data_IF_860810603031
#
_entry.id   IF_860810603031
#
_cell.length_a   1.000
_cell.length_b   1.000
_cell.length_c   1.000
_cell.angle_alpha   90.00
_cell.angle_beta   90.00
_cell.angle_gamma   90.00
#
_symmetry.space_group_name_H-M   'P 1'
#
loop_
_entity.id
_entity.type
_entity.pdbx_description
1 polymer ?
#
# COMPACT_ATOMS: atom_id res chain seq x y z
N UNK A 1 1.22 -13.19 -18.76
CA UNK A 1 0.12 -12.26 -17.95
C UNK A 1 -0.01 -11.10 -17.89
N UNK A 2 1.13 -10.32 -18.37
CA UNK A 2 0.67 -8.32 -18.38
C UNK A 2 0.79 -8.75 -20.14
N UNK A 3 -0.76 -8.15 -20.11
CA UNK A 3 -1.21 -8.14 -21.87
C UNK A 3 -0.85 -6.73 -22.43
N UNK A 4 0.16 -6.96 -23.37
CA UNK A 4 0.90 -5.71 -24.15
C UNK A 4 -0.03 -5.19 -25.53
N UNK A 5 -1.15 -5.56 -25.86
CA UNK A 5 -1.81 -5.33 -26.98
C UNK A 5 -2.78 -3.96 -26.65
N UNK A 6 -3.35 -3.54 -27.74
CA UNK A 6 -3.92 -2.07 -27.53
C UNK A 6 -5.16 -2.40 -26.93
N UNK A 7 -5.66 -3.44 -27.04
CA UNK A 7 -6.52 -3.76 -25.49
C UNK A 7 -6.80 -3.50 -24.28
N UNK A 8 -5.30 -3.54 -24.14
CA UNK A 8 -5.01 -3.11 -22.88
C UNK A 8 -4.54 -1.54 -23.01
N UNK A 9 -5.15 -0.67 -22.75
CA UNK A 9 -4.88 0.50 -22.82
C UNK A 9 -3.32 1.25 -22.02
N UNK A 10 -2.59 2.18 -22.65
CA UNK A 10 -1.24 2.09 -21.93
C UNK A 10 -2.08 3.90 -21.34
N UNK A 11 -1.21 3.71 -20.00
CA UNK A 11 -1.55 4.82 -18.64
C UNK A 11 -0.96 6.16 -19.21
N UNK A 12 -1.37 7.47 -19.06
CA UNK A 12 -1.25 8.91 -19.15
C UNK A 12 0.38 8.76 -18.48
N UNK A 13 1.61 9.06 -19.62
CA UNK A 13 2.87 9.10 -19.06
C UNK A 13 3.37 10.07 -17.96
N UNK A 14 2.35 11.05 -17.76
CA UNK A 14 2.52 11.87 -16.00
C UNK A 14 2.14 10.74 -15.52
N UNK A 15 1.17 9.99 -14.93
CA UNK A 15 0.60 8.92 -13.73
C UNK A 15 1.63 7.82 -13.93
N UNK A 16 2.48 7.53 -14.93
CA UNK A 16 3.70 6.35 -14.94
C UNK A 16 4.83 6.90 -14.52
N UNK A 17 5.43 8.00 -14.39
CA UNK A 17 6.81 9.01 -14.17
C UNK A 17 6.32 9.20 -12.64
N UNK A 18 4.83 9.29 -12.04
CA UNK A 18 4.70 9.61 -10.75
C UNK A 18 4.83 8.04 -9.60
N UNK A 19 4.61 6.80 -10.09
CA UNK A 19 4.77 5.95 -9.95
C UNK A 19 6.26 4.96 -9.94
N UNK A 20 6.93 5.26 -10.89
CA UNK A 20 8.26 4.88 -11.07
C UNK A 20 9.04 5.64 -10.05
N UNK A 21 8.59 7.11 -10.18
CA UNK A 21 9.25 7.93 -8.41
C UNK A 21 8.88 7.49 -7.32
N UNK A 22 7.51 7.33 -7.05
CA UNK A 22 6.94 6.15 -6.31
C UNK A 22 7.86 4.82 -5.63
N UNK A 23 8.16 4.05 -7.08
CA UNK A 23 9.34 2.84 -6.96
C UNK A 23 10.59 3.27 -6.56
N UNK A 24 11.50 4.58 -6.85
CA UNK A 24 12.26 4.87 -6.16
C UNK A 24 12.54 4.85 -4.98
N UNK A 25 10.95 6.14 -4.28
CA UNK A 25 11.34 6.84 -3.05
C UNK A 25 11.18 5.42 -2.33
N UNK A 26 9.90 4.40 -2.49
CA UNK A 26 9.47 3.66 -1.67
C UNK A 26 10.50 2.37 -1.63
N UNK A 27 11.50 2.22 -2.82
CA UNK A 27 12.83 0.97 -2.71
C UNK A 27 13.47 1.37 -1.62
N UNK A 28 14.04 2.65 -1.68
CA UNK A 28 14.88 3.81 -0.55
C UNK A 28 14.56 3.87 1.03
N UNK A 29 13.18 3.90 1.11
CA UNK A 29 12.36 3.87 2.41
C UNK A 29 12.45 2.45 2.73
N UNK A 30 12.49 1.04 1.47
CA UNK A 30 12.04 -0.34 2.54
C UNK A 30 13.34 -0.85 2.55
N UNK A 31 14.32 -0.55 2.02
CA UNK A 31 15.83 -0.31 2.46
C UNK A 31 16.50 -0.54 3.78
N UNK A 32 16.13 0.84 3.65
CA UNK A 32 16.64 1.56 4.66
C UNK A 32 16.02 1.66 6.24
N UNK A 33 14.72 1.69 6.35
CA UNK A 33 13.83 1.01 7.75
C UNK A 33 13.94 -0.57 8.01
N UNK A 34 14.09 -1.11 6.95
CA UNK A 34 14.41 -2.81 6.96
C UNK A 34 15.52 -3.22 7.28
N UNK A 35 16.34 -2.60 6.82
CA UNK A 35 17.98 -3.25 6.75
C UNK A 35 18.64 -2.48 7.99
N UNK A 36 18.53 -0.65 8.08
CA UNK A 36 19.07 -0.30 8.66
C UNK A 36 18.64 0.80 9.76
N UNK A 37 17.80 0.37 10.45
CA UNK A 37 16.76 1.00 11.41
C UNK A 37 17.14 2.38 12.39
N UNK A 38 18.78 1.90 13.04
CA UNK A 38 19.23 3.21 12.98
C UNK A 38 19.22 4.70 12.46
N UNK A 39 19.59 4.52 11.17
CA UNK A 39 19.42 5.40 9.55
C UNK A 39 18.25 5.81 9.97
N UNK A 40 17.34 4.72 9.79
CA UNK A 40 15.73 5.38 9.56
C UNK A 40 15.16 5.60 10.49
N UNK A 41 15.66 5.95 11.83
CA UNK A 41 15.15 6.53 13.44
C UNK A 41 16.24 7.98 13.10
N UNK A 42 16.94 8.63 12.34
CA UNK A 42 17.79 9.42 12.12
C UNK A 42 16.65 10.68 10.83
N UNK A 43 16.67 9.76 9.72
CA UNK A 43 16.29 10.48 8.40
C UNK A 43 14.75 10.37 8.65
N UNK A 44 13.61 9.92 9.45
CA UNK A 44 12.53 9.36 8.91
C UNK A 44 11.77 10.71 9.23
N UNK A 45 10.18 10.38 9.28
CA UNK A 45 9.53 11.79 9.63
C UNK A 45 9.19 11.76 10.77
N UNK A 46 9.48 10.97 11.54
CA UNK A 46 9.36 10.63 13.11
C UNK A 46 10.63 9.75 13.52
N UNK A 47 10.47 9.45 14.59
CA UNK A 47 11.28 8.87 15.44
C UNK A 47 11.07 6.84 15.96
N UNK A 48 9.84 5.99 14.66
CA UNK A 48 10.11 4.83 15.72
C UNK A 48 11.05 3.96 16.34
N UNK A 49 10.33 3.32 16.94
CA UNK A 49 11.28 2.55 18.10
C UNK A 49 11.72 1.60 16.64
N UNK A 50 12.87 0.45 17.02
CA UNK A 50 13.86 -0.24 15.90
C UNK A 50 12.80 -0.76 15.59
N UNK A 51 11.85 -1.78 15.92
CA UNK A 51 11.09 -2.93 15.66
C UNK A 51 9.88 -2.57 14.57
N UNK A 52 9.76 -1.46 15.22
CA UNK A 52 8.39 -0.84 14.26
C UNK A 52 9.01 -0.09 12.69
N UNK A 53 10.50 0.16 12.89
CA UNK A 53 11.32 0.29 11.45
C UNK A 53 11.01 -0.65 10.70
N UNK A 54 11.55 -1.76 11.48
CA UNK A 54 11.58 -3.07 9.91
C UNK A 54 10.26 -3.30 9.75
N UNK A 55 9.20 -3.28 10.81
CA UNK A 55 7.89 -3.49 9.64
C UNK A 55 7.50 -2.88 8.85
N UNK A 56 7.66 -1.20 9.33
CA UNK A 56 7.32 -0.34 8.35
C UNK A 56 7.91 -0.86 6.95
N UNK A 57 9.35 -0.70 6.94
CA UNK A 57 10.07 -1.67 6.06
C UNK A 57 9.61 -2.75 5.11
N UNK A 58 9.04 -3.28 5.88
CA UNK A 58 8.54 -4.73 5.00
C UNK A 58 7.22 -4.35 4.67
N UNK A 59 6.48 -3.49 5.45
CA UNK A 59 5.14 -2.84 4.33
C UNK A 59 5.22 -2.11 3.02
N UNK A 60 6.65 -1.35 3.19
CA UNK A 60 7.19 -0.93 2.22
C UNK A 60 7.74 -1.48 0.89
N UNK A 61 8.45 -3.33 1.10
CA UNK A 61 8.59 -3.74 0.52
C UNK A 61 7.23 -4.51 -0.18
N UNK A 62 6.09 -4.85 0.68
CA UNK A 62 4.97 -5.20 0.26
C UNK A 62 4.58 -4.29 -1.48
N UNK A 63 4.36 -2.98 -0.46
CA UNK A 63 3.85 -1.87 -1.47
C UNK A 63 4.78 -1.66 -2.77
N UNK A 64 6.47 -2.16 -2.80
CA UNK A 64 7.38 -1.59 -4.23
C UNK A 64 6.63 -2.70 -5.01
N UNK A 65 6.31 -4.30 -4.99
CA UNK A 65 5.87 -4.84 -5.79
C UNK A 65 4.88 -4.52 -6.45
N UNK A 66 3.41 -4.03 -6.17
CA UNK A 66 2.68 -3.59 -7.09
C UNK A 66 2.72 -2.69 -7.69
N UNK A 67 3.85 -1.63 -7.27
CA UNK A 67 4.18 -0.19 -7.80
C UNK A 67 5.53 -0.76 -9.38
N UNK A 68 6.17 -1.38 -8.90
CA UNK A 68 7.31 -1.99 -9.90
C UNK A 68 6.58 -2.69 -11.18
N UNK A 69 5.45 -3.90 -10.79
CA UNK A 69 4.76 -3.54 -11.82
C UNK A 69 3.78 -2.85 -12.67
N UNK A 70 3.10 -1.91 -12.31
CA UNK A 70 2.64 -0.79 -12.34
C UNK A 70 3.11 -0.12 -13.74
N UNK A 71 4.45 0.55 -12.44
CA UNK A 71 5.59 1.10 -13.67
C UNK A 71 6.38 0.57 -14.88
N UNK A 72 6.29 -0.71 -14.63
CA UNK A 72 7.05 -1.49 -16.03
C UNK A 72 6.45 -1.91 -16.99
N UNK A 73 4.92 -1.86 -16.57
CA UNK A 73 4.15 -2.45 -17.55
C UNK A 73 3.02 -1.13 -18.28
N UNK A 74 3.17 -0.09 -17.18
CA UNK A 74 2.00 1.19 -18.11
C UNK A 74 0.74 0.80 -18.60
N UNK A 75 -0.17 -0.17 -17.83
CA UNK A 75 -0.66 -0.33 -18.52
C UNK A 75 -2.05 -0.61 -17.56
N UNK A 76 -3.24 -0.29 -18.05
CA UNK A 76 -4.45 0.06 -17.28
C UNK A 76 -4.82 -1.30 -16.79
N UNK A 77 -4.76 -2.84 -17.11
CA UNK A 77 -5.23 -3.71 -16.30
C UNK A 77 -4.45 -4.10 -15.33
N UNK A 78 -3.28 -3.79 -15.14
CA UNK A 78 -2.86 -3.97 -13.79
C UNK A 78 -2.64 -2.43 -12.89
N UNK A 79 -2.86 -1.63 -13.68
CA UNK A 79 -2.87 -0.50 -13.24
C UNK A 79 -3.99 0.27 -12.31
N UNK A 80 -5.52 -0.56 -12.32
CA UNK A 80 -6.45 -0.07 -12.26
C UNK A 80 -6.64 -0.71 -10.86
N UNK A 81 -6.21 -2.04 -10.31
CA UNK A 81 -6.06 -2.34 -9.10
C UNK A 81 -5.15 -1.39 -8.36
N UNK A 82 -3.74 -1.50 -8.89
CA UNK A 82 -2.39 -0.65 -7.99
C UNK A 82 -3.22 0.86 -7.74
N UNK A 83 -3.64 1.27 -8.51
CA UNK A 83 -4.46 3.07 -8.40
C UNK A 83 -5.51 2.55 -7.01
N UNK A 84 -5.94 1.98 -6.92
CA UNK A 84 -7.36 2.27 -6.00
C UNK A 84 -6.38 1.48 -4.55
N UNK A 85 -5.37 0.74 -4.87
CA UNK A 85 -4.23 0.35 -3.47
C UNK A 85 -3.20 1.71 -3.01
N UNK A 86 -2.79 2.38 -3.84
CA UNK A 86 -2.13 3.83 -3.52
C UNK A 86 -3.08 4.78 -3.09
N UNK A 87 -4.43 4.80 -3.14
CA UNK A 87 -5.24 5.77 -3.01
C UNK A 87 -5.63 5.57 -1.20
N UNK A 88 -5.72 4.02 -0.57
CA UNK A 88 -6.16 3.73 0.20
C UNK A 88 -5.37 3.77 0.87
N UNK A 89 -4.01 2.99 0.72
CA UNK A 89 -2.73 3.10 1.62
C UNK A 89 -2.54 4.79 1.75
N UNK A 90 -1.72 5.30 0.93
CA UNK A 90 -1.91 6.89 1.19
C UNK A 90 -2.77 7.70 1.64
N UNK A 91 -4.11 7.34 1.36
CA UNK A 91 -5.24 8.01 2.47
C UNK A 91 -5.42 7.74 3.81
N UNK A 92 -5.11 6.25 4.02
CA UNK A 92 -5.49 5.91 5.18
C UNK A 92 -4.16 6.31 6.14
N UNK A 93 -2.87 6.40 5.59
CA UNK A 93 -1.84 7.94 6.73
C UNK A 93 -1.81 8.92 6.38
N UNK A 94 -2.85 9.44 5.08
CA UNK A 94 -2.71 10.98 5.55
C UNK A 94 -3.94 10.99 6.46
N UNK A 95 -5.14 10.34 7.11
CA UNK A 95 -6.05 10.79 8.06
C UNK A 95 -4.79 10.04 9.27
N UNK A 96 -4.10 9.33 9.22
CA UNK A 96 -3.79 8.92 10.85
C UNK A 96 -2.56 10.10 10.84
N UNK A 97 -2.33 10.68 9.83
CA UNK A 97 -1.25 12.13 9.64
C UNK A 97 -1.74 13.19 10.30
N UNK A 98 -2.93 13.44 9.84
CA UNK A 98 -3.59 15.02 10.28
C UNK A 98 -4.36 14.67 12.02
N UNK A 99 -4.56 13.40 12.06
CA UNK A 99 -5.05 13.22 13.16
C UNK A 99 -3.43 13.65 14.27
N UNK A 100 -2.74 12.80 14.59
CA UNK A 100 -1.34 13.09 14.42
C UNK A 100 -0.24 13.80 14.33
N UNK A 101 -0.63 15.01 13.94
CA UNK A 101 0.18 16.21 13.60
C UNK A 101 1.26 16.69 14.32
N UNK A 102 1.22 16.14 15.89
CA UNK A 102 2.00 16.31 16.64
C UNK A 102 3.00 15.67 16.91
N UNK A 103 3.44 14.47 16.54
CA UNK A 103 4.21 12.96 16.38
C UNK A 103 4.97 12.97 15.44
N UNK A 104 5.32 14.10 14.19
CA UNK A 104 6.00 14.49 13.33
C UNK A 104 7.18 15.60 13.82
N UNK A 105 8.49 15.46 13.73
CA UNK A 105 9.79 15.88 14.06
C UNK A 105 9.79 16.94 13.27
N UNK A 106 9.32 18.16 13.10
CA UNK A 106 9.41 19.43 12.34
C UNK A 106 10.52 19.65 12.08
N UNK A 107 11.36 19.53 12.73
CA UNK A 107 12.82 20.07 12.45
C UNK A 107 13.52 19.58 11.67
N UNK A 108 13.11 17.91 10.65
CA UNK A 108 13.29 17.90 9.81
C UNK A 108 12.67 17.94 8.25
N UNK A 109 13.45 17.99 7.28
CA UNK A 109 13.22 18.08 5.67
C UNK A 109 12.05 16.63 5.68
N UNK A 110 12.39 15.43 5.83
CA UNK A 110 11.66 14.43 5.42
C UNK A 110 10.39 14.41 6.24
N UNK A 111 10.16 15.39 7.24
CA UNK A 111 8.62 15.25 7.75
C UNK A 111 7.97 16.56 6.77
N UNK A 112 8.53 17.14 6.24
CA UNK A 112 7.42 18.00 4.98
C UNK A 112 7.66 17.37 3.78
N UNK A 113 8.82 16.67 3.19
CA UNK A 113 8.60 15.78 2.20
C UNK A 113 7.27 15.08 2.38
N UNK A 114 7.55 13.98 3.51
CA UNK A 114 6.22 13.03 3.97
C UNK A 114 4.77 13.88 3.34
N UNK A 115 4.93 14.49 4.36
CA UNK A 115 3.48 15.82 4.28
C UNK A 115 3.27 15.73 3.07
N UNK A 116 3.86 16.39 1.80
CA UNK A 116 3.82 16.39 0.61
C UNK A 116 2.95 15.22 -0.17
N UNK A 117 4.25 14.38 -0.05
CA UNK A 117 3.94 12.77 -0.76
C UNK A 117 2.33 12.21 -0.20
N UNK A 118 2.10 12.74 1.03
CA UNK A 118 1.04 11.86 1.76
C UNK A 118 -0.39 12.79 0.95
N UNK A 119 -0.32 13.98 0.78
CA UNK A 119 -1.35 14.50 -0.02
C UNK A 119 -1.25 14.73 -1.37
N UNK A 120 -0.46 14.50 -2.11
CA UNK A 120 -0.14 15.01 -3.34
C UNK A 120 -0.17 13.04 -4.33
N UNK A 121 -0.19 12.45 -3.29
CA UNK A 121 -0.39 11.08 -4.09
C UNK A 121 -2.10 10.23 -3.95
N UNK A 122 -2.75 10.47 -3.00
CA UNK A 122 -4.12 9.93 -3.08
C UNK A 122 -4.45 11.19 -3.91
N UNK A 123 -4.25 12.22 -3.89
CA UNK A 123 -5.07 13.52 -5.17
C UNK A 123 -5.11 12.89 -6.02
N UNK A 124 -3.42 12.31 -6.99
CA UNK A 124 -3.43 12.07 -8.05
C UNK A 124 -3.89 10.70 -8.13
N UNK A 125 -4.22 10.34 -7.38
CA UNK A 125 -4.98 9.06 -7.49
C UNK A 125 -6.67 9.24 -7.45
N UNK A 126 -6.76 10.29 -6.89
CA UNK A 126 -8.26 10.70 -7.45
C UNK A 126 -8.86 10.99 -8.57
N UNK A 127 -7.92 11.87 -9.39
CA UNK A 127 -7.71 12.09 -10.58
C UNK A 127 -7.52 11.57 -11.15
N UNK A 128 -6.18 10.24 -11.83
CA UNK A 128 -6.54 9.14 -12.50
C UNK A 128 -7.51 8.02 -12.07
N UNK A 129 -8.16 7.73 -11.15
CA UNK A 129 -9.00 6.81 -11.00
C UNK A 129 -10.30 7.45 -11.73
N UNK A 130 -10.81 8.63 -11.20
CA UNK A 130 -11.97 9.68 -12.11
C UNK A 130 -11.79 9.77 -13.72
N UNK A 131 -10.10 9.93 -14.26
CA UNK A 131 -10.14 9.93 -15.66
C UNK A 131 -10.07 8.80 -16.63
N UNK A 132 -9.75 7.83 -15.79
CA UNK A 132 -9.39 6.45 -16.29
C UNK A 132 -10.67 5.75 -16.38
N UNK A 133 -11.55 6.27 -15.34
CA UNK A 133 -13.28 5.27 -14.59
C UNK A 133 -13.78 4.75 -16.19
N UNK A 134 -13.62 5.15 -17.24
CA UNK A 134 -14.18 4.16 -18.49
C UNK A 134 -13.80 3.68 -18.98
N UNK A 135 -11.81 3.56 -19.02
CA UNK A 135 -11.59 2.47 -19.21
C UNK A 135 -11.36 1.24 -19.03
N UNK A 136 -12.33 -0.10 -20.05
CA UNK A 136 -12.31 -1.54 -20.29
C UNK A 136 -10.80 -1.98 -19.55
N UNK A 137 -10.97 -3.12 -18.59
CA UNK A 137 -10.16 -3.93 -18.11
C UNK A 137 -9.94 -4.97 -19.15
N UNK A 138 -8.46 -5.11 -20.12
CA UNK A 138 -8.27 -6.21 -21.14
C UNK A 138 -8.02 -7.53 -20.27
N UNK A 139 -8.90 -8.33 -20.65
CA UNK A 139 -8.47 -10.03 -20.16
C UNK A 139 -9.36 -10.00 -18.98
N UNK A 140 -10.60 -8.98 -18.49
CA UNK A 140 -11.44 -9.03 -17.13
C UNK A 140 -12.71 -9.94 -17.44
N UNK A 141 -12.35 -11.48 -16.66
CA UNK A 141 -13.23 -12.17 -16.63
C UNK A 141 -14.34 -12.41 -15.21
N UNK A 142 -15.58 -12.94 -15.42
CA UNK A 142 -16.11 -13.14 -13.57
C UNK A 142 -15.08 -14.12 -12.89
N UNK A 143 -15.29 -14.04 -11.78
CA UNK A 143 -14.25 -14.29 -11.20
C UNK A 143 -15.28 -15.88 -10.33
N UNK A 144 -14.45 -16.91 -10.32
CA UNK A 144 -14.93 -17.99 -10.36
C UNK A 144 -15.85 -17.54 -8.78
N UNK A 145 -16.71 -18.37 -8.46
CA UNK A 145 -17.93 -18.51 -7.03
C UNK A 145 -16.63 -18.31 -5.75
N UNK A 146 -15.86 -19.57 -5.83
CA UNK A 146 -15.35 -19.91 -4.46
C UNK A 146 -14.11 -19.08 -4.54
N UNK A 147 -13.44 -18.15 -5.57
CA UNK A 147 -12.41 -17.23 -5.86
C UNK A 147 -13.24 -15.99 -5.42
N UNK A 148 -14.40 -15.55 -5.52
CA UNK A 148 -15.52 -14.56 -5.08
C UNK A 148 -15.15 -15.00 -3.75
N UNK A 149 -16.01 -15.79 -2.77
CA UNK A 149 -16.07 -15.67 -1.54
C UNK A 149 -14.99 -15.59 -0.62
N UNK A 150 -13.61 -15.93 -1.52
CA UNK A 150 -12.29 -15.79 -0.32
C UNK A 150 -12.06 -14.46 -0.31
N UNK A 151 -12.15 -13.57 -1.73
CA UNK A 151 -11.89 -12.33 -1.95
C UNK A 151 -12.97 -11.92 -0.83
N UNK A 152 -14.48 -12.20 -0.79
CA UNK A 152 -15.21 -11.34 0.17
C UNK A 152 -15.02 -11.92 1.59
N UNK A 153 -14.18 -12.73 1.66
CA UNK A 153 -13.63 -13.02 3.01
C UNK A 153 -13.13 -12.22 3.38
N UNK A 154 -12.03 -11.99 2.60
CA UNK A 154 -10.79 -11.12 3.27
C UNK A 154 -10.77 -9.45 3.30
N UNK A 155 -11.79 -9.42 2.24
CA UNK A 155 -12.30 -8.16 2.21
C UNK A 155 -12.56 -7.92 3.92
N UNK A 156 -13.62 -8.42 4.11
CA UNK A 156 -14.20 -8.65 5.90
C UNK A 156 -13.45 -8.50 6.37
N UNK A 157 -12.50 -9.53 6.70
CA UNK A 157 -11.12 -9.70 7.67
C UNK A 157 -10.29 -8.64 7.63
N UNK A 158 -9.75 -8.55 6.22
CA UNK A 158 -8.52 -7.00 6.86
C UNK A 158 -9.40 -5.79 6.42
N UNK A 159 -10.19 -5.60 6.15
CA UNK A 159 -11.55 -4.16 6.49
C UNK A 159 -11.64 -3.86 7.75
N UNK A 160 -12.56 -5.05 8.33
CA UNK A 160 -12.86 -4.94 9.62
C UNK A 160 -11.47 -4.71 10.43
N UNK A 161 -10.45 -5.23 10.40
CA UNK A 161 -9.46 -5.17 11.37
C UNK A 161 -8.57 -3.98 10.81
N UNK A 162 -8.59 -3.48 9.98
CA UNK A 162 -7.70 -2.14 8.84
C UNK A 162 -9.02 -1.21 10.05
N UNK A 163 -10.15 -1.25 9.91
CA UNK A 163 -11.40 -0.17 10.53
C UNK A 163 -10.80 -0.47 11.90
N UNK A 164 -10.72 -1.17 12.46
CA UNK A 164 -10.12 -1.59 14.35
C UNK A 164 -8.74 -0.83 14.78
N UNK A 165 -7.73 -0.80 13.90
CA UNK A 165 -6.93 0.17 13.82
C UNK A 165 -7.26 1.61 13.79
N UNK A 166 -7.69 1.83 12.83
CA UNK A 166 -8.29 3.46 12.63
C UNK A 166 -9.04 3.74 14.26
N UNK A 167 -10.25 2.91 14.74
CA UNK A 167 -10.76 3.29 15.96
C UNK A 167 -10.06 2.72 17.16
N UNK A 168 -9.51 1.78 17.42
CA UNK A 168 -9.12 1.24 18.70
C UNK A 168 -7.54 0.88 18.64
N UNK A 169 -6.53 1.67 18.04
CA UNK A 169 -5.39 0.79 17.43
C UNK A 169 -4.55 -0.18 18.75
N UNK A 170 -4.27 0.64 20.00
CA UNK A 170 -3.61 0.00 21.07
C UNK A 170 -4.82 -1.31 21.59
N UNK A 171 -6.29 -1.29 21.45
CA UNK A 171 -6.73 -2.86 21.63
C UNK A 171 -6.63 -3.87 20.38
N UNK A 172 -6.71 -3.25 19.46
CA UNK A 172 -6.21 -4.39 18.83
C UNK A 172 -5.24 -4.92 18.51
N UNK A 173 -4.13 -4.13 18.91
CA UNK A 173 -2.58 -4.58 18.80
C UNK A 173 -2.36 -5.14 19.94
N UNK A 174 -3.14 -5.16 21.36
CA UNK A 174 -2.89 -5.73 22.26
C UNK A 174 -2.69 -7.23 22.02
N UNK A 175 -2.57 -7.64 21.44
CA UNK A 175 -2.02 -9.53 21.37
C UNK A 175 -1.05 -9.34 20.56
N UNK A 176 -0.54 -8.66 20.08
CA UNK A 176 0.63 -8.19 18.87
C UNK A 176 2.05 -8.72 19.81
N UNK A 177 2.85 -8.96 19.19
CA UNK A 177 4.23 -9.37 20.34
C UNK A 177 5.12 -8.49 20.53
N UNK A 178 4.63 -7.20 20.06
CA UNK A 178 5.38 -6.52 20.64
C UNK A 178 4.26 -5.10 20.48
N UNK A 179 5.03 -3.63 21.57
CA UNK A 179 3.62 -2.74 21.67
C UNK A 179 3.60 -1.87 20.42
N UNK A 180 2.52 -1.13 20.13
CA UNK A 180 2.22 -0.51 19.17
C UNK A 180 1.28 0.82 19.85
N UNK A 181 1.87 1.72 19.31
CA UNK A 181 0.96 2.92 19.96
C UNK A 181 0.02 3.33 18.99
N UNK A 182 -0.93 4.42 19.34
CA UNK A 182 -1.82 4.75 18.55
C UNK A 182 -1.83 5.92 17.52
N UNK A 183 -0.45 5.81 17.17
CA UNK A 183 -0.10 6.44 15.86
C UNK A 183 0.72 5.49 14.71
N UNK A 184 1.47 4.64 15.57
CA UNK A 184 1.78 3.45 14.50
C UNK A 184 0.95 2.37 14.29
N UNK A 185 -0.30 2.43 15.14
CA UNK A 185 -1.42 1.66 14.95
C UNK A 185 -2.33 1.67 13.70
N UNK A 186 -2.59 3.15 13.67
CA UNK A 186 -3.26 4.29 12.79
C UNK A 186 -2.56 4.09 11.65
N UNK A 187 -1.53 4.25 11.33
CA UNK A 187 -0.52 3.91 10.02
C UNK A 187 -0.18 2.72 9.36
N UNK A 188 -0.30 1.60 10.45
CA UNK A 188 -0.72 0.27 10.12
C UNK A 188 -2.04 -0.08 9.44
N UNK A 189 -2.73 0.78 9.56
CA UNK A 189 -4.48 -0.18 8.96
C UNK A 189 -4.21 0.39 7.46
N UNK A 190 -3.30 0.93 7.25
CA UNK A 190 -3.53 0.85 5.71
C UNK A 190 -3.05 -0.06 5.02
N UNK A 191 -1.88 -1.05 5.74
CA UNK A 191 -1.22 -2.29 5.45
C UNK A 191 -2.61 -3.30 5.58
N UNK A 192 -4.11 -3.29 5.85
CA UNK A 192 -4.80 -4.35 5.90
C UNK A 192 -6.05 -3.54 4.94
N UNK A 193 -6.41 -2.11 5.09
CA UNK A 193 -7.17 -1.63 4.67
C UNK A 193 -7.03 -1.56 2.91
N UNK A 194 -5.78 -1.40 2.56
CA UNK A 194 -5.18 -1.83 1.02
C UNK A 194 -5.88 -2.60 0.13
N UNK A 195 -5.41 -4.13 0.81
CA UNK A 195 -5.70 -5.23 0.34
C UNK A 195 -7.36 -5.65 0.51
N UNK A 196 -7.90 -5.16 1.09
CA UNK A 196 -8.91 -5.10 1.92
C UNK A 196 -10.29 -4.46 0.19
N UNK A 197 -9.25 -3.13 0.41
CA UNK A 197 -10.49 -2.68 -1.24
C UNK A 197 -9.45 -3.70 -2.55
N UNK A 198 -8.15 -3.65 -2.68
CA UNK A 198 -8.01 -4.66 -3.60
C UNK A 198 -8.53 -5.94 -3.79
N UNK A 199 -9.15 -6.85 -2.96
CA UNK A 199 -10.00 -7.93 -2.49
C UNK A 199 -11.77 -7.64 -2.79
N UNK A 200 -12.05 -6.10 -2.66
CA UNK A 200 -13.07 -5.90 -2.96
C UNK A 200 -13.52 -5.79 -4.26
N UNK A 201 -12.72 -5.32 -5.09
CA UNK A 201 -12.42 -4.60 -6.33
C UNK A 201 -12.68 -6.17 -7.36
N UNK A 202 -11.74 -6.69 -6.92
CA UNK A 202 -11.10 -8.26 -7.60
C UNK A 202 -12.28 -9.18 -7.80
N UNK A 203 -13.75 -9.01 -6.73
CA UNK A 203 -14.31 -10.10 -6.29
C UNK A 203 -15.64 -10.66 -7.66
N UNK A 204 -15.92 -9.80 -8.21
CA UNK A 204 -16.92 -9.85 -9.53
C UNK A 204 -16.39 -10.20 -10.49
N UNK A 205 -15.18 -9.21 -10.93
CA UNK A 205 -14.64 -9.44 -12.73
C UNK A 205 -13.26 -8.88 -12.26
N UNK A 206 -12.44 -9.65 -12.51
CA UNK A 206 -10.70 -9.55 -12.58
C UNK A 206 -10.33 -9.97 -13.55
N UNK A 207 -8.98 -9.02 -14.24
CA UNK A 207 -7.81 -10.06 -14.94
C UNK A 207 -6.43 -10.57 -14.49
N UNK A 208 -6.49 -11.80 -15.05
CA UNK A 208 -5.61 -12.41 -14.26
C UNK A 208 -4.36 -11.92 -13.89
N UNK A 209 -3.92 -10.74 -14.35
CA UNK A 209 -2.57 -9.66 -13.78
C UNK A 209 -3.18 -8.88 -12.59
N UNK A 210 -4.65 -9.00 -12.52
CA UNK A 210 -4.90 -7.82 -10.96
C UNK A 210 -5.14 -8.44 -10.12
N UNK A 211 -5.21 -10.18 -10.15
CA UNK A 211 -5.22 -11.07 -9.22
C UNK A 211 -3.56 -11.48 -8.70
N UNK A 212 -2.85 -11.85 -9.90
CA UNK A 212 -1.42 -11.89 -9.19
C UNK A 212 -0.79 -10.64 -8.69
N UNK A 213 -0.86 -9.41 -9.29
CA UNK A 213 -0.68 -7.82 -8.41
C UNK A 213 -1.17 -7.94 -6.91
N UNK A 214 -1.97 -7.97 -6.61
CA UNK A 214 -2.96 -8.29 -5.12
C UNK A 214 -2.22 -9.99 -4.72
N UNK A 215 -1.64 -10.84 -5.05
CA UNK A 215 -1.82 -12.05 -4.37
C UNK A 215 -0.21 -11.64 -4.24
N UNK A 216 0.44 -11.12 -4.95
CA UNK A 216 1.87 -11.07 -4.88
C UNK A 216 2.38 -9.83 -4.08
N UNK A 217 1.77 -9.19 -3.76
CA UNK A 217 1.75 -7.83 -3.13
C UNK A 217 1.52 -8.73 -1.40
N UNK A 218 0.32 -9.52 -1.13
CA UNK A 218 0.33 -9.98 -0.07
C UNK A 218 1.17 -11.23 0.42
N UNK A 219 1.88 -11.86 -0.72
CA UNK A 219 3.06 -13.06 -0.34
C UNK A 219 4.05 -12.57 0.00
N UNK A 220 4.69 -10.96 -0.43
CA UNK A 220 5.96 -10.02 -0.72
C UNK A 220 5.59 -9.80 1.17
N UNK A 221 4.59 -9.04 1.57
CA UNK A 221 4.11 -8.57 2.84
C UNK A 221 4.36 -9.57 3.84
N UNK A 222 4.02 -11.00 3.53
CA UNK A 222 4.16 -12.26 4.56
C UNK A 222 5.30 -12.32 4.63
N UNK A 223 6.10 -12.77 3.52
CA UNK A 223 7.41 -13.01 3.70
C UNK A 223 8.45 -12.18 4.11
N UNK A 224 8.70 -11.07 3.50
CA UNK A 224 9.02 -9.58 4.55
C UNK A 224 8.43 -9.67 5.84
N UNK A 225 7.69 -9.99 6.60
CA UNK A 225 7.34 -10.22 8.00
C UNK A 225 8.33 -10.81 8.47
N UNK A 226 7.63 -12.07 7.88
CA UNK A 226 8.16 -13.69 8.81
C UNK A 226 10.29 -13.22 8.57
N UNK A 227 10.42 -12.29 7.91
CA UNK A 227 12.21 -12.58 7.35
C UNK A 227 12.50 -11.09 9.04
N UNK A 228 11.64 -10.59 8.91
CA UNK A 228 11.71 -9.32 9.96
C UNK A 228 12.01 -9.62 11.56
N UNK A 229 10.96 -10.20 11.28
CA UNK A 229 11.05 -11.39 12.55
C UNK A 229 12.22 -12.06 13.33
N UNK A 230 12.92 -13.02 12.20
CA UNK A 230 14.11 -13.39 11.98
C UNK A 230 15.09 -12.62 12.47
N UNK A 231 14.92 -11.28 11.60
CA UNK A 231 16.44 -10.65 12.12
C UNK A 231 16.38 -9.72 12.97
N UNK A 232 15.27 -9.82 13.69
CA UNK A 232 15.44 -9.18 14.99
C UNK A 232 16.22 -9.50 15.93
#
# INVERSE_FOLDING_TARGET
>A
MFNATTDNPKVPVFLRLVVIVECIVVAATALVLFFSPSLGKELWAWGPPPFNSRYIGAIYFSALAPLVMFGATGRWAPGRVVQWMILTFTASIAIAMFIHAGSFEWGRWSAYGFWFLYIFIPLNSVVFLYLLRNLHVAGALPTPNVWRYVLMAATIVLGLYGLGLVVAPVAVTSFWPWPIDAFHGRIYAATFITPAVGAWLLRDKAAPSEHFTLGFTLLVLGLAAIVGVVIT
#
